data_IF_519867496159
#
_entry.id   IF_519867496159
#
_cell.length_a   1.000
_cell.length_b   1.000
_cell.length_c   1.000
_cell.angle_alpha   90.00
_cell.angle_beta   90.00
_cell.angle_gamma   90.00
#
_symmetry.space_group_name_H-M   'P 1'
#
loop_
_entity.id
_entity.type
_entity.pdbx_description
1 polymer ?
#
# COMPACT_ATOMS: atom_id res chain seq x y z
N UNK A 1 0.54 5.57 -8.47
CA UNK A 1 2.16 4.96 -7.91
C UNK A 1 2.97 5.73 -9.01
N UNK A 2 3.75 6.56 -8.26
CA UNK A 2 5.38 7.04 -8.92
C UNK A 2 6.58 6.43 -8.84
N UNK A 3 6.91 7.09 -9.92
CA UNK A 3 7.96 6.27 -10.64
C UNK A 3 9.41 6.96 -10.07
N UNK A 4 10.32 6.80 -9.87
CA UNK A 4 11.55 7.61 -9.43
C UNK A 4 12.91 6.97 -10.14
N UNK A 5 13.97 8.07 -10.31
CA UNK A 5 15.14 7.15 -11.00
C UNK A 5 15.52 6.27 -10.08
N UNK A 6 16.18 5.27 -10.61
CA UNK A 6 16.68 4.32 -9.63
C UNK A 6 15.91 2.81 -9.50
N UNK A 7 14.10 3.03 -9.54
CA UNK A 7 13.41 2.41 -9.03
C UNK A 7 12.68 1.58 -10.15
N UNK A 8 13.19 1.43 -11.01
CA UNK A 8 12.09 1.03 -12.37
C UNK A 8 12.03 -0.21 -11.77
N UNK A 9 12.75 -1.07 -11.61
CA UNK A 9 12.57 -2.42 -10.88
C UNK A 9 11.29 -3.04 -10.18
N UNK A 10 11.64 -2.09 -8.95
CA UNK A 10 10.68 -2.38 -7.79
C UNK A 10 9.53 -1.51 -8.15
N UNK A 11 8.76 -0.34 -8.88
CA UNK A 11 7.96 0.21 -9.56
C UNK A 11 7.32 -0.71 -10.64
N UNK A 12 8.15 -1.35 -11.71
CA UNK A 12 7.74 -2.50 -12.71
C UNK A 12 6.95 -3.66 -11.59
N UNK A 13 7.55 -4.39 -10.73
CA UNK A 13 7.16 -4.98 -9.87
C UNK A 13 5.89 -4.56 -9.02
N UNK A 14 5.59 -3.50 -8.53
CA UNK A 14 4.33 -3.12 -8.07
C UNK A 14 3.44 -2.98 -9.19
N UNK A 15 3.17 -2.74 -10.02
CA UNK A 15 2.46 -2.55 -11.80
C UNK A 15 2.19 -3.50 -12.17
N UNK A 16 3.00 -4.96 -11.91
CA UNK A 16 2.78 -6.04 -12.28
C UNK A 16 1.67 -6.67 -11.20
N UNK A 17 1.98 -6.57 -9.84
CA UNK A 17 1.11 -7.07 -8.89
C UNK A 17 -0.53 -6.58 -8.94
N UNK A 18 -0.41 -4.98 -9.73
CA UNK A 18 -1.55 -4.50 -9.93
C UNK A 18 -2.62 -5.05 -10.88
N UNK A 19 -1.73 -5.29 -12.22
CA UNK A 19 -2.26 -6.46 -13.27
C UNK A 19 -2.97 -7.49 -12.90
N UNK A 20 -1.86 -8.30 -11.96
CA UNK A 20 -2.39 -9.19 -11.75
C UNK A 20 -3.55 -9.44 -10.49
N UNK A 21 -3.87 -7.97 -10.08
CA UNK A 21 -5.07 -8.29 -9.14
C UNK A 21 -6.13 -8.14 -9.69
N UNK A 22 -6.00 -6.98 -10.79
CA UNK A 22 -7.04 -6.47 -11.65
C UNK A 22 -7.53 -7.86 -12.36
N UNK A 23 -6.73 -8.23 -12.81
CA UNK A 23 -6.79 -9.90 -13.88
C UNK A 23 -8.06 -11.08 -13.10
N UNK A 24 -7.42 -11.33 -11.30
CA UNK A 24 -8.40 -12.16 -11.09
C UNK A 24 -9.51 -11.12 -10.29
N UNK A 25 -9.51 -9.94 -10.48
CA UNK A 25 -11.01 -9.34 -9.75
C UNK A 25 -11.64 -10.06 -11.03
N UNK A 26 -11.45 -9.25 -12.14
CA UNK A 26 -12.24 -9.73 -13.37
C UNK A 26 -12.46 -11.27 -13.53
N UNK A 27 -11.75 -11.93 -13.36
CA UNK A 27 -11.53 -13.68 -13.26
C UNK A 27 -13.02 -13.86 -12.57
N UNK A 28 -12.89 -13.49 -11.66
CA UNK A 28 -13.51 -13.94 -9.98
C UNK A 28 -15.11 -13.14 -10.32
N UNK A 29 -15.52 -12.23 -11.10
CA UNK A 29 -16.63 -11.58 -11.70
C UNK A 29 -17.26 -12.56 -12.68
N UNK A 30 -16.32 -13.04 -13.55
CA UNK A 30 -16.83 -13.67 -14.59
C UNK A 30 -17.30 -15.15 -13.86
N UNK A 31 -16.52 -15.52 -13.26
CA UNK A 31 -16.61 -17.16 -12.72
C UNK A 31 -18.02 -17.21 -11.49
N UNK A 32 -18.29 -15.74 -11.39
CA UNK A 32 -19.61 -15.39 -10.18
C UNK A 32 -19.09 -15.78 -8.55
N UNK A 33 -18.05 -15.75 -8.26
CA UNK A 33 -17.28 -16.46 -7.16
C UNK A 33 -17.86 -15.07 -6.26
N UNK A 34 -18.01 -13.74 -6.58
CA UNK A 34 -17.71 -13.00 -5.14
C UNK A 34 -16.84 -12.69 -4.14
N UNK A 35 -15.73 -13.30 -4.56
CA UNK A 35 -14.22 -12.66 -3.80
C UNK A 35 -14.30 -11.16 -4.22
N UNK A 36 -13.64 -10.36 -3.15
CA UNK A 36 -13.64 -9.02 -3.48
C UNK A 36 -12.36 -9.16 -3.49
N UNK A 37 -11.33 -8.13 -4.24
CA UNK A 37 -9.76 -8.04 -3.86
C UNK A 37 -9.70 -6.35 -3.49
N UNK A 38 -8.79 -6.46 -2.62
CA UNK A 38 -8.61 -4.69 -2.03
C UNK A 38 -6.78 -4.63 -2.53
N UNK A 39 -6.48 -3.73 -3.48
CA UNK A 39 -5.01 -3.26 -3.38
C UNK A 39 -4.41 -2.21 -2.42
N UNK A 40 -3.91 -2.22 -1.51
CA UNK A 40 -3.52 -0.57 -0.71
C UNK A 40 -1.90 -0.62 -1.13
N UNK A 41 -1.98 0.65 -1.01
CA UNK A 41 -0.71 1.45 -1.72
C UNK A 41 -0.04 1.82 -0.66
N UNK A 42 0.42 1.85 0.48
CA UNK A 42 0.51 3.14 1.73
C UNK A 42 1.48 3.41 1.27
N UNK A 43 1.51 4.93 1.93
CA UNK A 43 3.03 6.00 2.23
C UNK A 43 3.90 5.51 3.19
N UNK A 44 4.33 6.66 4.01
CA UNK A 44 5.57 5.85 5.20
C UNK A 44 4.61 5.87 6.20
N UNK A 45 4.95 4.18 6.63
CA UNK A 45 4.37 3.78 7.97
C UNK A 45 5.42 3.83 9.09
N UNK A 46 4.98 3.96 10.36
CA UNK A 46 6.14 3.84 11.69
C UNK A 46 6.31 2.85 11.69
N UNK A 47 6.88 1.76 11.71
CA UNK A 47 7.27 0.48 11.99
C UNK A 47 8.87 0.46 12.58
N UNK A 48 8.99 -0.82 13.36
CA UNK A 48 10.03 -1.07 13.85
C UNK A 48 11.27 -1.01 12.79
N UNK A 49 10.80 -0.97 11.64
CA UNK A 49 12.06 -1.31 10.78
C UNK A 49 13.20 -0.26 10.86
N UNK A 50 13.02 0.71 11.29
CA UNK A 50 13.77 1.83 11.53
C UNK A 50 15.30 0.98 12.89
N UNK A 51 14.89 0.52 13.51
CA UNK A 51 15.60 -0.07 14.52
C UNK A 51 16.60 -1.04 13.69
N UNK A 52 16.33 -2.06 12.78
CA UNK A 52 17.14 -2.69 11.82
C UNK A 52 18.26 -2.21 11.04
N UNK A 53 18.08 -0.43 10.65
CA UNK A 53 19.13 -0.08 10.20
C UNK A 53 20.38 0.33 10.79
N UNK A 54 21.57 -0.11 10.66
CA UNK A 54 22.84 0.10 10.57
C UNK A 54 23.87 1.38 10.04
N UNK A 55 23.53 1.87 9.39
CA UNK A 55 24.39 2.91 8.96
C UNK A 55 23.52 4.17 9.26
N UNK A 56 24.51 4.90 9.96
CA UNK A 56 23.70 6.36 10.55
C UNK A 56 23.46 7.93 9.87
N UNK A 57 23.63 7.61 8.45
CA UNK A 57 23.21 8.33 7.67
C UNK A 57 21.67 7.86 6.98
N UNK A 58 21.58 7.07 6.87
CA UNK A 58 20.79 5.91 6.27
C UNK A 58 19.37 5.81 7.69
N UNK A 59 20.21 5.90 8.36
CA UNK A 59 19.43 5.86 9.50
C UNK A 59 18.37 7.51 9.60
N UNK A 60 19.36 8.34 9.84
CA UNK A 60 19.12 9.33 10.18
C UNK A 60 17.62 10.07 9.07
N UNK A 61 17.74 9.52 7.49
CA UNK A 61 17.07 9.85 6.57
C UNK A 61 15.67 9.17 6.73
N UNK A 62 16.05 7.83 7.31
CA UNK A 62 14.70 6.86 7.58
C UNK A 62 13.53 7.62 9.14
N UNK A 63 14.35 8.62 9.92
CA UNK A 63 13.76 8.80 10.63
C UNK A 63 13.22 10.47 10.35
N UNK A 64 13.78 11.45 9.58
CA UNK A 64 13.16 12.22 9.09
C UNK A 64 11.71 11.65 8.20
N UNK A 65 11.64 10.61 7.78
CA UNK A 65 10.86 9.89 6.60
C UNK A 65 10.19 9.80 7.69
N UNK A 66 10.42 9.25 8.78
CA UNK A 66 9.28 8.18 9.77
C UNK A 66 8.66 9.41 10.80
N UNK A 67 9.24 10.90 10.89
CA UNK A 67 8.49 11.88 11.34
C UNK A 67 7.38 11.94 10.69
N UNK A 68 6.60 12.21 9.45
CA UNK A 68 5.72 12.39 9.28
C UNK A 68 4.94 10.90 8.77
N UNK A 69 5.19 9.55 9.32
CA UNK A 69 4.83 8.41 8.84
C UNK A 69 3.30 8.96 9.96
N UNK A 70 2.10 7.71 9.38
CA UNK A 70 1.13 7.41 9.77
C UNK A 70 1.21 6.13 10.72
N UNK A 71 0.32 5.99 11.70
CA UNK A 71 0.40 5.04 12.42
C UNK A 71 0.25 3.41 11.19
N UNK A 72 0.73 2.31 11.80
CA UNK A 72 -0.42 1.15 11.86
C UNK A 72 -1.44 0.89 11.57
N UNK A 73 -2.41 1.41 13.35
CA UNK A 73 -3.30 1.65 13.43
C UNK A 73 -4.36 2.47 12.23
N UNK A 74 -3.75 3.30 12.03
CA UNK A 74 -4.58 4.58 10.57
C UNK A 74 -4.63 3.21 10.04
N UNK A 75 -3.35 2.76 9.33
CA UNK A 75 -3.93 1.57 8.01
C UNK A 75 -4.41 0.45 8.44
N UNK A 76 -5.14 -0.30 9.30
CA UNK A 76 -5.80 -1.05 9.79
C UNK A 76 -7.26 -0.55 9.53
N UNK A 77 -7.68 0.90 10.09
CA UNK A 77 -8.69 1.31 10.14
C UNK A 77 -9.04 1.08 8.56
N UNK A 78 -8.17 1.55 7.51
CA UNK A 78 -8.65 1.71 5.86
C UNK A 78 -8.86 0.36 5.35
N UNK A 79 -7.89 -0.85 6.29
CA UNK A 79 -8.31 -1.87 5.81
C UNK A 79 -9.91 -2.32 6.27
N UNK A 80 -9.94 -1.95 7.49
CA UNK A 80 -11.36 -2.31 8.19
C UNK A 80 -12.55 -1.81 7.17
N UNK A 81 -12.42 -0.49 7.00
CA UNK A 81 -13.32 0.05 5.79
C UNK A 81 -13.69 -0.79 4.74
N UNK A 82 -12.65 -0.95 3.94
CA UNK A 82 -12.63 -1.72 2.66
C UNK A 82 -13.39 -3.30 3.14
N UNK A 83 -13.26 -3.93 3.88
CA UNK A 83 -14.00 -5.16 4.13
C UNK A 83 -15.79 -5.07 5.01
N UNK A 84 -15.78 -3.56 5.50
CA UNK A 84 -17.10 -3.31 6.14
C UNK A 84 -17.59 -2.59 5.21
N UNK A 85 -17.48 -2.74 3.63
CA UNK A 85 -18.60 -2.54 2.81
C UNK A 85 -19.25 -3.60 2.62
N UNK A 86 -21.21 -3.04 1.80
CA UNK A 86 -21.80 -4.53 1.57
C UNK A 86 -21.26 -5.60 0.99
N UNK A 87 -22.07 -6.40 0.45
CA UNK A 87 -21.14 -7.61 -0.24
C UNK A 87 -21.32 -7.50 -2.11
N UNK A 88 -22.17 -6.31 -2.19
CA UNK A 88 -21.88 -5.92 -3.49
C UNK A 88 -20.67 -5.33 -4.16
N UNK A 89 -20.10 -4.13 -3.41
CA UNK A 89 -19.82 -2.99 -3.54
C UNK A 89 -18.07 -3.89 -3.45
N UNK A 90 -17.39 -3.26 -3.88
CA UNK A 90 -15.72 -3.71 -4.18
C UNK A 90 -14.89 -2.18 -4.32
N UNK A 91 -14.04 -2.36 -2.95
CA UNK A 91 -12.96 -1.09 -3.10
C UNK A 91 -11.81 -1.83 -3.76
N UNK A 92 -11.60 -1.25 -4.57
CA UNK A 92 -10.73 -2.21 -5.70
C UNK A 92 -9.02 -1.85 -5.22
N UNK A 93 -9.07 -0.35 -4.71
CA UNK A 93 -7.60 0.21 -4.59
C UNK A 93 -7.66 1.01 -3.62
N UNK A 94 -6.57 1.16 -2.77
CA UNK A 94 -6.84 2.57 -1.58
C UNK A 94 -5.22 2.74 -1.42
N UNK A 95 -5.18 3.88 -1.90
CA UNK A 95 -3.83 4.56 -1.73
C UNK A 95 -3.81 6.10 0.08
N UNK A 96 -2.93 5.18 0.39
CA UNK A 96 -2.87 5.89 1.75
C UNK A 96 -1.98 6.25 2.23
N UNK A 97 -1.42 8.01 2.18
CA UNK A 97 -0.42 8.63 2.78
C UNK A 97 -0.42 9.37 3.74
N UNK A 98 0.19 9.62 4.86
CA UNK A 98 0.34 10.89 5.55
C UNK A 98 -0.04 12.16 4.62
N UNK A 99 -0.59 13.11 5.30
CA UNK A 99 -0.89 14.39 4.65
C UNK A 99 -0.06 15.00 4.34
N UNK A 100 1.15 14.84 5.43
CA UNK A 100 2.38 15.48 5.15
C UNK A 100 3.65 14.89 4.34
N UNK A 101 2.72 13.99 3.29
CA UNK A 101 3.90 13.52 2.13
C UNK A 101 2.93 14.30 1.36
N UNK A 102 3.99 14.13 0.36
CA UNK A 102 3.63 14.89 -1.04
C UNK A 102 3.25 13.83 -1.94
#
# INVERSE_FOLDING_TARGET
MKVFPGNSVYTGTKFAVRAIMDGFRMESAMEKTNIRTTTLYPGAIATELLDTISTPETKKGMEDFYQIAITPEAVAKTVLFAIAQPAEVGITELTILPSAQA
#
